data_IF_285031492999
#
_entry.id   IF_285031492999
#
_cell.length_a   1.000
_cell.length_b   1.000
_cell.length_c   1.000
_cell.angle_alpha   90.00
_cell.angle_beta   90.00
_cell.angle_gamma   90.00
#
_symmetry.space_group_name_H-M   'P 1'
#
loop_
_entity.id
_entity.type
_entity.pdbx_description
1 polymer ?
#
# COMPACT_ATOMS: atom_id res chain seq x y z
N UNK A 1 -15.72 -15.00 29.55
CA UNK A 1 -15.12 -14.48 28.02
C UNK A 1 -15.31 -14.71 26.83
N UNK A 2 -14.93 -13.66 26.22
CA UNK A 2 -15.05 -13.49 24.92
C UNK A 2 -14.66 -14.99 24.01
N UNK A 3 -15.62 -15.45 22.99
CA UNK A 3 -15.01 -16.27 21.87
C UNK A 3 -14.06 -16.41 21.15
N UNK A 4 -13.32 -17.00 20.05
CA UNK A 4 -12.44 -16.73 19.92
C UNK A 4 -12.49 -15.91 18.42
N UNK A 5 -12.57 -14.27 18.12
CA UNK A 5 -12.78 -13.69 16.80
C UNK A 5 -14.05 -14.15 15.92
N UNK A 6 -15.22 -14.21 17.27
CA UNK A 6 -17.01 -14.02 16.87
C UNK A 6 -16.86 -12.94 16.16
N UNK A 7 -18.35 -12.54 15.79
CA UNK A 7 -19.02 -11.80 15.22
C UNK A 7 -18.64 -10.05 15.84
N UNK A 8 -18.62 -10.47 17.46
CA UNK A 8 -18.26 -8.35 18.16
C UNK A 8 -16.59 -8.59 18.47
N UNK A 9 -15.53 -9.30 17.28
CA UNK A 9 -14.13 -9.38 17.32
C UNK A 9 -13.73 -7.79 17.46
N UNK A 10 -12.75 -7.13 18.02
CA UNK A 10 -12.30 -5.95 18.44
C UNK A 10 -13.71 -4.93 18.34
N UNK A 11 -15.06 -5.27 18.55
CA UNK A 11 -16.21 -4.21 18.96
C UNK A 11 -16.46 -4.65 19.96
N UNK A 12 -16.56 -3.09 21.23
CA UNK A 12 -16.35 -3.74 22.93
C UNK A 12 -17.41 -2.94 23.26
N UNK A 13 -18.49 -1.80 22.16
CA UNK A 13 -19.92 -1.25 22.81
C UNK A 13 -20.44 -1.70 22.01
N UNK A 14 -21.89 -1.27 22.26
CA UNK A 14 -23.73 -1.37 21.45
C UNK A 14 -22.92 -0.31 20.13
N UNK A 15 -22.34 0.42 20.48
CA UNK A 15 -21.84 1.77 19.67
C UNK A 15 -21.13 1.12 18.63
N UNK A 16 -20.37 0.50 19.01
CA UNK A 16 -19.35 0.46 17.69
C UNK A 16 -19.52 -0.69 16.96
N UNK A 17 -20.75 -1.64 17.63
CA UNK A 17 -21.34 -2.41 16.53
C UNK A 17 -22.18 -1.93 15.85
N UNK A 18 -23.21 -0.89 16.14
CA UNK A 18 -23.94 -0.43 15.07
C UNK A 18 -22.98 0.44 14.31
N UNK A 19 -22.38 0.74 14.49
CA UNK A 19 -21.38 1.82 13.55
C UNK A 19 -20.77 0.45 12.34
N UNK A 20 -20.13 -0.55 12.85
CA UNK A 20 -19.67 -1.70 12.10
C UNK A 20 -20.62 -1.86 11.03
N UNK A 21 -21.83 -2.22 11.50
CA UNK A 21 -22.91 -2.85 10.75
C UNK A 21 -23.35 -1.95 9.63
N UNK A 22 -23.06 -0.56 9.71
CA UNK A 22 -22.99 0.70 8.98
C UNK A 22 -21.54 0.43 7.73
N UNK A 23 -21.10 0.60 8.35
CA UNK A 23 -19.33 0.60 7.69
C UNK A 23 -18.72 -0.80 6.68
N UNK A 24 -19.58 -1.83 7.16
CA UNK A 24 -19.25 -2.85 6.37
C UNK A 24 -20.10 -3.31 5.42
N UNK A 25 -21.03 -2.66 5.18
CA UNK A 25 -21.69 -2.48 4.15
C UNK A 25 -21.22 -1.96 2.86
N UNK A 26 -20.22 -0.79 2.89
CA UNK A 26 -19.81 -0.19 2.03
C UNK A 26 -19.13 -1.41 1.33
N UNK A 27 -18.95 -1.00 0.09
CA UNK A 27 -17.66 -1.57 -0.60
C UNK A 27 -16.00 -1.21 -0.52
N UNK A 28 -15.17 -1.80 -1.24
CA UNK A 28 -13.73 -1.49 -1.03
C UNK A 28 -13.38 -0.93 -2.49
N UNK A 29 -12.65 0.46 -2.01
CA UNK A 29 -11.95 1.18 -3.31
C UNK A 29 -10.11 0.81 -2.41
N UNK A 30 -9.37 -0.15 -2.89
CA UNK A 30 -8.22 -0.67 -2.62
C UNK A 30 -6.89 0.46 -3.81
N UNK A 31 -7.29 1.93 -2.83
CA UNK A 31 -6.35 2.94 -3.85
C UNK A 31 -4.98 3.08 -3.78
N UNK A 32 -4.38 1.47 -3.10
CA UNK A 32 -2.80 0.92 -3.09
C UNK A 32 -2.53 -0.30 -2.91
N UNK A 33 -2.11 -0.90 -4.06
CA UNK A 33 -2.07 -2.62 -3.70
C UNK A 33 -0.98 -2.95 -4.74
N UNK A 34 -0.04 -4.07 -4.74
CA UNK A 34 0.53 -5.05 -5.19
C UNK A 34 0.23 -5.94 -6.17
N UNK A 35 -1.11 -6.57 -6.53
CA UNK A 35 -1.79 -7.01 -7.14
C UNK A 35 -1.75 -6.83 -8.51
N UNK A 36 -1.31 -8.38 -9.28
CA UNK A 36 -0.42 -8.45 -10.32
C UNK A 36 -1.59 -8.12 -11.69
N UNK A 37 -1.43 -7.44 -12.21
CA UNK A 37 -2.80 -6.98 -13.39
C UNK A 37 -2.55 -8.27 -14.28
N UNK A 38 -1.51 -8.46 -14.53
CA UNK A 38 -1.24 -10.04 -15.49
C UNK A 38 -2.72 -11.57 -14.73
N UNK A 39 -1.94 -11.50 -13.49
CA UNK A 39 -3.14 -12.39 -12.77
C UNK A 39 -4.47 -12.51 -12.81
N UNK A 40 -4.93 -11.09 -12.55
CA UNK A 40 -6.25 -10.54 -12.81
C UNK A 40 -6.57 -10.92 -14.04
N UNK A 41 -6.24 -10.48 -15.28
CA UNK A 41 -6.29 -10.78 -16.56
C UNK A 41 -6.36 -12.40 -17.17
N UNK A 42 -5.72 -12.74 -16.48
CA UNK A 42 -5.48 -13.98 -16.88
C UNK A 42 -6.46 -15.41 -15.93
N UNK A 43 -6.94 -14.76 -14.97
CA UNK A 43 -8.22 -15.05 -14.15
C UNK A 43 -7.76 -16.87 -13.84
N UNK A 44 -6.25 -16.82 -13.31
CA UNK A 44 -6.44 -18.57 -13.45
C UNK A 44 -6.89 -19.02 -12.14
N UNK A 45 -6.74 -20.28 -12.08
CA UNK A 45 -7.73 -20.76 -10.67
C UNK A 45 -6.43 -20.66 -9.96
N UNK A 46 -5.85 -20.87 -8.57
CA UNK A 46 -4.97 -20.87 -7.73
C UNK A 46 -5.05 -22.44 -7.43
N UNK A 47 -4.01 -22.99 -7.25
CA UNK A 47 -3.20 -24.37 -7.02
C UNK A 47 -3.80 -24.81 -5.72
N UNK A 48 -3.79 -24.15 -4.57
CA UNK A 48 -3.79 -24.35 -3.59
C UNK A 48 -3.75 -23.49 -2.64
N UNK A 49 -3.75 -23.17 -1.26
CA UNK A 49 -3.99 -22.47 -0.24
C UNK A 49 -2.62 -21.94 0.03
N UNK A 50 -1.51 -22.68 0.08
CA UNK A 50 -0.43 -22.16 0.62
C UNK A 50 0.10 -20.95 -0.82
N UNK A 51 0.13 -21.48 -1.53
CA UNK A 51 0.18 -20.68 -2.52
C UNK A 51 -0.28 -19.00 -2.51
N UNK A 52 -1.37 -19.02 -2.13
CA UNK A 52 -2.35 -18.16 -2.12
C UNK A 52 -1.95 -16.98 -0.82
N UNK A 53 -1.14 -17.81 0.34
CA UNK A 53 -0.70 -17.31 1.48
C UNK A 53 0.86 -16.90 1.67
N UNK A 54 1.78 -18.01 0.43
CA UNK A 54 2.96 -17.67 1.06
C UNK A 54 3.64 -17.34 -0.46
N UNK A 55 3.46 -17.51 -1.14
CA UNK A 55 3.81 -17.40 -3.15
C UNK A 55 5.26 -15.86 -3.13
N UNK A 56 4.33 -14.85 -1.99
CA UNK A 56 4.74 -13.24 -2.34
C UNK A 56 4.70 -12.71 -1.05
N UNK A 57 4.29 -13.56 0.22
CA UNK A 57 4.08 -12.73 1.66
C UNK A 57 5.82 -12.67 2.53
N UNK A 58 6.03 -11.24 2.26
CA UNK A 58 7.13 -11.13 2.90
C UNK A 58 6.81 -10.78 4.63
N UNK A 59 6.12 -10.47 5.05
CA UNK A 59 5.55 -10.40 6.11
C UNK A 59 5.61 -12.10 6.93
N UNK A 60 4.72 -13.27 5.98
CA UNK A 60 4.52 -13.84 6.54
C UNK A 60 6.31 -14.97 6.60
N UNK A 61 6.96 -14.81 5.49
CA UNK A 61 8.16 -15.35 5.35
C UNK A 61 8.96 -14.74 6.62
N UNK A 62 8.60 -13.10 7.21
CA UNK A 62 9.60 -12.83 8.14
C UNK A 62 9.16 -13.64 9.92
N UNK A 63 8.00 -13.71 9.65
CA UNK A 63 7.19 -14.49 11.01
C UNK A 63 7.84 -15.57 11.24
N UNK A 64 7.84 -16.89 9.91
CA UNK A 64 8.61 -17.70 9.87
C UNK A 64 10.26 -18.31 10.31
N UNK A 65 10.87 -16.91 9.83
CA UNK A 65 12.18 -16.85 10.12
C UNK A 65 12.35 -16.51 11.79
N UNK A 66 11.69 -15.79 12.31
CA UNK A 66 11.60 -15.47 13.81
C UNK A 66 11.10 -16.89 14.62
N UNK A 67 10.60 -17.41 13.63
CA UNK A 67 10.29 -18.68 14.59
C UNK A 67 10.96 -19.79 14.89
N UNK A 68 12.28 -19.16 13.54
CA UNK A 68 13.20 -20.90 13.60
C UNK A 68 13.27 -21.13 12.26
N UNK A 69 12.09 -21.35 11.90
CA UNK A 69 11.66 -22.11 10.39
C UNK A 69 13.49 -22.17 9.29
N UNK A 70 13.26 -23.23 8.93
CA UNK A 70 14.68 -23.44 7.84
C UNK A 70 13.99 -22.60 6.58
N UNK A 71 14.76 -21.97 5.74
CA UNK A 71 14.61 -21.24 4.58
C UNK A 71 13.99 -22.32 3.50
N UNK A 72 14.03 -23.13 3.23
CA UNK A 72 13.72 -24.53 2.59
C UNK A 72 12.39 -24.44 2.59
N UNK A 73 11.62 -24.54 3.85
CA UNK A 73 10.33 -24.44 4.08
C UNK A 73 9.85 -22.96 3.95
N UNK A 74 10.49 -22.04 3.64
CA UNK A 74 9.68 -20.46 3.60
C UNK A 74 10.00 -20.08 1.93
N UNK A 75 11.29 -19.99 1.10
CA UNK A 75 11.09 -19.61 0.31
C UNK A 75 12.00 -20.29 -0.68
N UNK A 76 12.53 -21.32 0.07
CA UNK A 76 12.92 -22.62 -1.01
C UNK A 76 11.99 -24.09 -1.70
N UNK A 77 12.80 -24.59 -1.45
CA UNK A 77 12.04 -25.94 -2.85
C UNK A 77 10.76 -26.87 -2.09
N UNK A 78 10.74 -26.59 -0.81
CA UNK A 78 9.78 -27.24 0.26
C UNK A 78 8.31 -27.36 -0.72
N UNK A 79 7.67 -28.57 -0.82
CA UNK A 79 6.28 -28.41 -1.36
C UNK A 79 5.36 -27.18 -0.72
N UNK A 80 4.55 -27.09 -1.87
CA UNK A 80 2.95 -26.14 -1.01
C UNK A 80 2.52 -27.24 0.56
N UNK A 81 2.28 -27.81 0.89
CA UNK A 81 2.00 -28.90 2.02
C UNK A 81 3.33 -28.23 3.20
N UNK A 82 3.96 -28.73 2.60
CA UNK A 82 4.94 -28.47 4.35
C UNK A 82 5.50 -27.34 4.31
N UNK A 83 5.37 -26.21 3.13
CA UNK A 83 5.55 -24.99 3.99
C UNK A 83 4.60 -24.71 4.78
N UNK A 84 2.83 -24.81 4.15
CA UNK A 84 1.81 -24.24 4.84
C UNK A 84 1.70 -25.11 6.37
N UNK A 85 2.14 -26.41 6.32
CA UNK A 85 2.76 -27.40 7.81
C UNK A 85 3.29 -26.50 8.76
N UNK A 86 4.39 -25.72 8.08
CA UNK A 86 5.52 -25.18 8.75
C UNK A 86 5.15 -23.91 9.33
N UNK A 87 4.14 -23.24 8.46
CA UNK A 87 3.36 -22.04 8.70
C UNK A 87 2.10 -22.20 10.12
N UNK A 88 1.41 -23.17 10.24
CA UNK A 88 0.65 -23.97 10.63
C UNK A 88 1.36 -24.17 12.11
N UNK A 89 2.06 -24.75 12.29
CA UNK A 89 3.33 -24.66 13.18
C UNK A 89 3.08 -23.71 14.67
N UNK A 90 3.70 -22.84 13.73
CA UNK A 90 4.45 -21.37 14.35
C UNK A 90 2.94 -20.30 14.47
N UNK A 91 1.86 -20.47 14.07
CA UNK A 91 0.73 -20.22 14.08
C UNK A 91 0.33 -19.74 15.81
N UNK A 92 0.29 -20.87 16.96
CA UNK A 92 0.22 -20.61 18.33
C UNK A 92 0.90 -19.26 18.80
N UNK A 93 2.19 -19.63 18.32
CA UNK A 93 3.66 -18.62 18.83
C UNK A 93 2.75 -17.20 18.34
N UNK A 94 2.53 -16.41 16.93
CA UNK A 94 2.14 -15.43 16.92
C UNK A 94 1.30 -14.50 17.83
N UNK A 95 1.44 -14.76 19.36
CA UNK A 95 0.60 -14.01 19.91
C UNK A 95 1.02 -12.35 20.08
N UNK A 96 -0.30 -11.58 19.21
CA UNK A 96 -0.18 -9.80 19.23
C UNK A 96 0.53 -9.75 17.80
N UNK A 97 1.10 -10.43 16.86
CA UNK A 97 0.93 -10.45 15.55
C UNK A 97 -0.13 -10.14 15.01
N UNK A 98 -0.46 -9.48 14.09
CA UNK A 98 -1.58 -9.11 12.96
C UNK A 98 -1.71 -10.11 12.23
N UNK A 99 -0.63 -10.80 11.72
CA UNK A 99 -1.01 -11.87 11.18
C UNK A 99 -1.71 -13.45 11.33
N UNK A 100 -1.61 -13.37 12.74
CA UNK A 100 -2.82 -14.28 13.63
C UNK A 100 -4.03 -13.73 13.61
N UNK A 101 -4.29 -13.11 13.55
CA UNK A 101 -5.82 -12.43 13.28
C UNK A 101 -6.40 -12.50 11.75
N UNK A 102 -5.61 -12.15 10.79
CA UNK A 102 -5.72 -11.94 9.35
C UNK A 102 -5.54 -12.95 9.33
N UNK A 103 -4.52 -13.85 9.26
CA UNK A 103 -5.04 -15.33 8.48
C UNK A 103 -5.79 -15.77 9.35
N UNK A 104 -6.84 -15.95 10.43
CA UNK A 104 -7.92 -16.62 10.84
C UNK A 104 -9.16 -15.65 10.34
N UNK A 105 -9.10 -14.67 9.82
CA UNK A 105 -9.94 -14.06 9.04
C UNK A 105 -10.15 -13.80 7.90
N UNK A 106 -8.96 -14.55 7.18
CA UNK A 106 -9.29 -14.96 6.14
C UNK A 106 -9.81 -16.54 5.91
N UNK A 107 -9.46 -17.31 6.78
CA UNK A 107 -9.96 -18.66 7.07
C UNK A 107 -11.35 -18.44 7.50
N UNK A 108 -12.04 -17.48 7.84
CA UNK A 108 -13.56 -17.32 8.49
C UNK A 108 -14.28 -16.99 6.91
N UNK A 109 -13.83 -16.25 6.67
CA UNK A 109 -14.07 -15.51 5.55
C UNK A 109 -14.46 -16.05 4.08
N UNK A 110 -13.66 -16.82 3.75
CA UNK A 110 -13.14 -17.53 2.61
C UNK A 110 -13.28 -18.99 2.50
N UNK A 111 -13.21 -19.48 3.45
CA UNK A 111 -12.83 -21.30 4.22
C UNK A 111 -14.07 -21.30 4.85
N UNK A 112 -14.86 -20.46 5.64
CA UNK A 112 -15.83 -21.53 6.54
C UNK A 112 -15.11 -21.79 7.58
N UNK A 113 -13.79 -21.47 7.87
CA UNK A 113 -13.03 -22.43 9.24
C UNK A 113 -13.34 -21.36 10.47
N UNK A 114 -13.29 -22.14 11.26
CA UNK A 114 -13.61 -20.86 12.71
C UNK A 114 -12.79 -21.43 13.57
N UNK A 115 -11.96 -22.60 13.86
CA UNK A 115 -11.37 -23.16 14.28
C UNK A 115 -9.72 -22.71 14.50
N UNK A 116 -9.11 -22.26 15.20
CA UNK A 116 -7.45 -21.50 15.68
C UNK A 116 -6.38 -22.94 14.71
N UNK A 117 -5.91 -22.23 13.52
CA UNK A 117 -4.85 -22.85 12.90
C UNK A 117 -4.04 -23.51 13.99
N UNK A 118 -3.35 -24.62 13.82
CA UNK A 118 -1.87 -24.80 14.50
C UNK A 118 -1.53 -26.42 14.32
N UNK A 119 -0.43 -27.01 14.02
CA UNK A 119 -0.06 -28.35 14.17
C UNK A 119 -1.18 -29.28 14.53
N UNK A 120 -1.88 -29.12 15.14
CA UNK A 120 -3.32 -30.28 15.74
C UNK A 120 -3.97 -30.36 14.27
N UNK A 121 -4.02 -28.86 13.78
CA UNK A 121 -5.92 -28.68 13.01
C UNK A 121 -4.91 -28.45 11.63
N UNK A 122 -4.45 -28.59 11.49
CA UNK A 122 -3.17 -28.25 10.13
C UNK A 122 -3.84 -29.11 9.27
N UNK A 123 -3.34 -30.39 9.36
CA UNK A 123 -4.54 -31.36 8.44
C UNK A 123 -5.17 -31.22 7.85
N UNK A 124 -6.48 -30.96 8.14
CA UNK A 124 -7.57 -31.20 8.65
C UNK A 124 -8.13 -29.24 7.41
N UNK A 125 -7.64 -28.34 8.10
CA UNK A 125 -7.98 -27.13 7.63
C UNK A 125 -6.90 -27.21 5.78
N UNK A 126 -5.76 -27.71 5.61
CA UNK A 126 -5.43 -27.99 4.35
C UNK A 126 -6.39 -28.57 3.39
N UNK A 127 -6.73 -29.94 4.23
CA UNK A 127 -7.47 -30.58 3.23
C UNK A 127 -8.88 -29.67 2.85
N UNK A 128 -10.17 -29.49 4.03
CA UNK A 128 -11.06 -28.42 3.85
C UNK A 128 -10.97 -27.41 2.91
N UNK A 129 -9.83 -26.51 2.95
CA UNK A 129 -9.65 -25.26 2.39
C UNK A 129 -9.12 -25.62 1.01
N UNK A 130 -8.21 -26.26 0.22
CA UNK A 130 -7.89 -26.98 -1.20
C UNK A 130 -9.18 -27.86 -1.52
N UNK A 131 -9.94 -28.59 -0.67
CA UNK A 131 -11.20 -28.74 -1.59
C UNK A 131 -12.49 -27.74 -1.81
N UNK A 132 -12.26 -26.78 -1.56
CA UNK A 132 -12.91 -25.65 -1.35
C UNK A 132 -12.26 -24.94 -2.48
N UNK A 133 -10.95 -24.74 -2.44
CA UNK A 133 -10.77 -24.05 -3.64
C UNK A 133 -11.18 -25.13 -5.29
N UNK A 134 -10.97 -25.90 -5.15
CA UNK A 134 -11.04 -27.15 -6.34
C UNK A 134 -12.53 -27.14 -6.98
N UNK A 135 -13.50 -27.13 -5.79
CA UNK A 135 -14.60 -26.48 -6.33
C UNK A 135 -14.80 -25.13 -6.97
N UNK A 136 -14.03 -23.96 -7.15
CA UNK A 136 -14.53 -22.94 -7.12
C UNK A 136 -14.39 -21.54 -6.54
N UNK A 137 -14.39 -20.64 -6.58
CA UNK A 137 -14.36 -19.61 -6.42
C UNK A 137 -13.50 -18.56 -6.39
N UNK A 138 -12.31 -19.19 -6.56
CA UNK A 138 -10.51 -19.06 -5.98
C UNK A 138 -9.69 -18.28 -7.23
N UNK A 139 -10.50 -17.76 -8.35
CA UNK A 139 -10.09 -17.03 -9.01
C UNK A 139 -9.33 -15.73 -9.09
N UNK A 140 -8.53 -15.36 -9.02
CA UNK A 140 -8.35 -13.09 -9.11
C UNK A 140 -9.39 -12.62 -9.03
N UNK A 141 -10.03 -12.55 -10.11
CA UNK A 141 -11.71 -12.12 -10.31
C UNK A 141 -13.03 -12.39 -9.38
N UNK A 142 -12.33 -13.87 -8.89
CA UNK A 142 -13.84 -14.36 -8.07
C UNK A 142 -13.62 -13.66 -6.37
N UNK A 143 -12.22 -13.60 -6.09
CA UNK A 143 -12.23 -13.17 -5.30
C UNK A 143 -12.38 -11.95 -4.76
N UNK A 144 -11.98 -10.83 -5.56
CA UNK A 144 -11.80 -9.38 -5.42
C UNK A 144 -13.29 -9.04 -5.47
N UNK A 145 -14.38 -9.48 -7.00
CA UNK A 145 -15.38 -9.13 -6.61
C UNK A 145 -16.36 -10.26 -5.59
N UNK A 146 -15.94 -11.38 -5.01
CA UNK A 146 -16.45 -12.20 -3.67
C UNK A 146 -16.36 -11.14 -2.24
N UNK A 147 -15.40 -10.45 -2.49
CA UNK A 147 -14.64 -9.42 -1.68
C UNK A 147 -15.88 -7.86 -1.51
N UNK A 148 -16.15 -7.64 -2.56
CA UNK A 148 -17.21 -6.15 -2.97
C UNK A 148 -16.43 -5.26 -2.98
N UNK A 149 -15.10 -5.75 -3.96
CA UNK A 149 -14.02 -4.64 -4.36
C UNK A 149 -14.74 -3.96 -5.73
N UNK A 150 -14.80 -2.66 -5.83
CA UNK A 150 -15.44 -1.77 -7.11
C UNK A 150 -14.18 -1.39 -8.29
N UNK A 151 -12.85 -0.68 -7.01
CA UNK A 151 -11.87 -0.14 -7.67
C UNK A 151 -10.65 -1.06 -7.07
N UNK A 152 -9.57 -0.94 -8.04
CA UNK A 152 -8.63 -1.25 -7.17
C UNK A 152 -7.30 -0.64 -7.98
N UNK A 153 -6.27 -0.24 -7.60
CA UNK A 153 -5.09 0.75 -8.13
C UNK A 153 -3.62 -0.66 -7.45
N UNK A 154 -3.47 -0.69 -9.10
CA UNK A 154 -1.74 -1.06 -8.71
C UNK A 154 -1.04 -0.39 -8.81
N UNK A 155 0.24 -0.93 -8.48
CA UNK A 155 1.38 -0.19 -8.58
C UNK A 155 2.57 -0.45 -9.70
N UNK A 156 2.68 0.37 -10.70
CA UNK A 156 3.37 -0.36 -11.92
C UNK A 156 4.65 1.12 -12.46
N UNK A 157 5.49 0.48 -12.93
CA UNK A 157 6.71 1.07 -13.29
C UNK A 157 6.13 2.34 -14.38
N UNK A 158 7.22 3.39 -14.60
CA UNK A 158 6.78 4.51 -16.08
C UNK A 158 7.51 3.33 -16.77
N UNK A 159 7.65 2.19 -16.96
CA UNK A 159 8.63 1.70 -18.13
C UNK A 159 7.66 0.37 -18.46
N UNK A 160 6.33 0.47 -17.59
CA UNK A 160 5.70 -0.59 -18.24
C UNK A 160 4.61 -0.52 -19.18
N UNK A 161 4.10 -1.32 -20.36
CA UNK A 161 3.38 -1.51 -21.10
C UNK A 161 1.89 -1.42 -20.70
N UNK A 162 1.70 -1.46 -19.31
CA UNK A 162 -0.20 -1.33 -19.04
C UNK A 162 -0.76 -2.03 -20.30
N UNK A 163 -0.76 -3.64 -20.82
CA UNK A 163 -1.22 -3.85 -21.79
C UNK A 163 -2.38 -5.12 -21.32
N UNK A 164 -1.82 -4.92 -19.78
CA UNK A 164 -3.16 -6.41 -18.77
C UNK A 164 -3.99 -4.91 -18.52
N UNK A 165 -4.15 -3.85 -17.80
CA UNK A 165 -4.69 -3.08 -17.89
C UNK A 165 -5.58 -2.39 -19.07
N UNK A 166 -5.62 -2.74 -20.20
CA UNK A 166 -5.84 -1.95 -21.23
C UNK A 166 -6.87 -3.57 -21.27
N UNK A 167 -6.34 -4.76 -21.59
CA UNK A 167 -7.36 -5.46 -21.94
C UNK A 167 -8.05 -6.31 -20.89
N UNK A 168 -7.44 -5.83 -19.42
CA UNK A 168 -8.84 -5.85 -18.45
C UNK A 168 -10.01 -4.57 -18.86
N UNK A 169 -9.53 -3.69 -18.96
CA UNK A 169 -10.62 -2.63 -19.33
C UNK A 169 -11.94 -2.69 -20.69
N UNK A 170 -10.87 -3.40 -21.49
CA UNK A 170 -12.14 -3.89 -22.09
C UNK A 170 -12.92 -5.05 -22.19
N UNK A 171 -12.66 -5.74 -21.48
CA UNK A 171 -13.64 -6.78 -20.79
C UNK A 171 -14.65 -6.50 -19.55
N UNK A 172 -15.71 -6.19 -20.53
CA UNK A 172 -17.12 -6.07 -19.28
C UNK A 172 -17.29 -6.76 -18.70
N UNK A 173 -16.93 -8.32 -18.77
CA UNK A 173 -17.74 -9.12 -17.57
C UNK A 173 -17.14 -8.82 -16.53
N UNK A 174 -15.73 -8.31 -16.31
CA UNK A 174 -15.40 -8.03 -15.12
C UNK A 174 -15.85 -6.75 -14.22
N UNK A 175 -16.10 -6.19 -13.32
CA UNK A 175 -17.39 -5.47 -13.20
C UNK A 175 -16.01 -4.46 -12.24
N UNK A 176 -15.17 -4.89 -11.63
CA UNK A 176 -14.07 -4.17 -10.60
C UNK A 176 -13.26 -3.50 -11.75
N UNK A 177 -13.12 -2.21 -11.34
CA UNK A 177 -12.34 -1.15 -12.04
C UNK A 177 -10.46 -2.05 -11.73
N UNK A 178 -9.65 -1.94 -12.71
CA UNK A 178 -8.47 -1.77 -12.37
C UNK A 178 -7.89 -0.72 -12.92
N UNK A 179 -6.89 -0.28 -12.63
CA UNK A 179 -6.27 1.00 -12.89
C UNK A 179 -5.20 1.54 -12.03
N UNK A 180 -3.65 1.69 -13.25
CA UNK A 180 -2.70 1.72 -12.77
C UNK A 180 -2.48 2.88 -11.95
N UNK A 181 -1.49 2.82 -10.40
CA UNK A 181 -0.62 4.12 -10.00
C UNK A 181 0.61 3.92 -10.49
N UNK A 182 0.84 5.12 -10.58
CA UNK A 182 2.44 5.68 -11.24
C UNK A 182 3.06 5.43 -10.31
N UNK A 183 4.23 4.87 -10.49
CA UNK A 183 5.50 4.58 -9.37
C UNK A 183 6.65 5.03 -10.33
N UNK A 184 7.48 5.89 -10.13
CA UNK A 184 8.53 6.25 -10.86
C UNK A 184 9.82 5.79 -9.70
N UNK A 185 9.35 5.25 -8.98
CA UNK A 185 11.15 4.72 -8.32
C UNK A 185 11.98 4.33 -8.85
N UNK A 186 12.17 3.48 -9.70
CA UNK A 186 13.43 3.71 -10.62
C UNK A 186 14.39 4.43 -11.31
N UNK A 187 12.81 5.63 -11.57
CA UNK A 187 13.85 6.90 -12.25
C UNK A 187 14.12 7.59 -11.29
N UNK A 188 13.98 7.89 -9.90
CA UNK A 188 14.23 8.34 -8.76
C UNK A 188 15.71 8.15 -8.23
N UNK A 189 15.44 6.69 -8.37
CA UNK A 189 16.89 5.27 -8.12
C UNK A 189 18.18 6.06 -8.70
N UNK A 190 18.43 7.19 -8.74
CA UNK A 190 19.62 7.25 -9.83
C UNK A 190 21.40 6.92 -9.95
N UNK A 191 21.26 6.99 -8.05
CA UNK A 191 22.49 6.00 -7.74
C UNK A 191 22.54 4.72 -7.55
N UNK A 192 20.91 4.19 -7.55
CA UNK A 192 21.12 2.83 -7.10
C UNK A 192 21.88 1.51 -8.85
N UNK A 193 22.43 0.86 -8.49
CA UNK A 193 23.07 -0.20 -9.54
C UNK A 193 21.94 -0.54 -11.08
N UNK A 194 20.75 -0.64 -10.77
CA UNK A 194 20.01 -0.98 -11.76
C UNK A 194 19.28 0.44 -12.44
N UNK A 195 19.64 1.36 -11.94
CA UNK A 195 19.24 2.57 -13.22
C UNK A 195 19.11 3.05 -14.35
N UNK A 196 21.08 2.45 -15.20
CA UNK A 196 21.05 2.58 -16.45
C UNK A 196 20.22 1.28 -17.21
N UNK A 197 19.83 -0.10 -16.54
CA UNK A 197 19.18 -0.95 -17.08
C UNK A 197 17.73 -0.66 -17.23
N UNK A 198 17.01 0.20 -16.02
CA UNK A 198 15.64 0.61 -16.28
C UNK A 198 15.64 1.63 -17.63
N UNK A 199 16.89 2.88 -17.74
CA UNK A 199 16.73 4.17 -19.02
C UNK A 199 16.32 3.29 -19.52
N UNK A 200 17.19 2.06 -20.33
CA UNK A 200 17.16 1.26 -21.45
C UNK A 200 15.87 0.58 -21.45
N UNK A 201 15.19 0.06 -20.07
CA UNK A 201 13.98 -0.23 -20.59
C UNK A 201 13.04 0.44 -20.64
N UNK A 202 12.78 2.23 -20.13
CA UNK A 202 12.53 3.11 -20.53
C UNK A 202 12.58 3.73 -21.99
N UNK A 203 13.97 3.35 -22.51
CA UNK A 203 13.73 3.88 -24.13
C UNK A 203 13.21 2.58 -24.72
N UNK A 204 13.04 1.32 -24.52
CA UNK A 204 12.29 0.52 -25.09
C UNK A 204 10.68 0.78 -25.31
N UNK A 205 10.33 1.13 -24.15
CA UNK A 205 8.79 1.15 -24.00
C UNK A 205 8.28 2.32 -24.14
N UNK A 206 8.97 3.56 -24.89
CA UNK A 206 9.06 5.25 -25.35
C UNK A 206 9.24 4.65 -26.96
N UNK A 207 10.34 3.84 -27.05
CA UNK A 207 10.72 4.22 -28.46
C UNK A 207 11.79 5.41 -28.52
N UNK A 208 11.97 6.15 -27.95
CA UNK A 208 13.15 7.40 -27.98
C UNK A 208 14.18 7.16 -27.24
N UNK A 209 15.32 7.52 -27.41
CA UNK A 209 16.81 7.85 -26.73
C UNK A 209 16.21 8.55 -25.71
N UNK A 210 17.15 8.21 -24.69
CA UNK A 210 17.59 8.90 -23.49
C UNK A 210 18.52 9.44 -23.21
N UNK A 211 19.05 10.28 -23.72
CA UNK A 211 20.56 10.83 -23.38
C UNK A 211 21.08 12.38 -22.52
N UNK A 212 19.94 12.96 -22.28
CA UNK A 212 19.95 14.16 -21.40
C UNK A 212 18.89 14.26 -20.41
N UNK A 213 18.87 14.78 -19.48
CA UNK A 213 18.05 15.30 -18.66
C UNK A 213 16.12 15.54 -18.96
N UNK A 214 16.78 16.74 -19.57
CA UNK A 214 15.80 17.46 -20.63
C UNK A 214 14.65 16.13 -21.45
N UNK A 215 15.23 15.03 -21.85
CA UNK A 215 15.15 14.16 -22.55
C UNK A 215 14.29 13.17 -22.13
N UNK A 216 14.94 12.53 -20.61
CA UNK A 216 14.30 12.04 -19.72
C UNK A 216 12.88 12.82 -19.10
N UNK A 217 12.42 13.90 -19.02
CA UNK A 217 11.61 14.67 -18.59
C UNK A 217 10.52 14.53 -19.94
N UNK A 218 11.09 14.85 -20.66
CA UNK A 218 10.10 14.48 -21.90
C UNK A 218 9.38 13.24 -22.31
N UNK A 219 10.28 12.22 -22.10
CA UNK A 219 9.76 10.72 -22.19
C UNK A 219 8.89 10.62 -20.96
N UNK A 220 9.24 10.86 -19.63
CA UNK A 220 8.85 10.44 -18.56
C UNK A 220 6.83 11.49 -18.61
N UNK A 221 7.05 12.49 -19.62
CA UNK A 221 5.83 13.38 -19.44
C UNK A 221 5.28 12.19 -20.29
N UNK A 222 5.16 11.63 -21.35
CA UNK A 222 4.99 10.44 -22.51
C UNK A 222 4.34 9.55 -21.50
N UNK A 223 5.24 8.73 -20.33
CA UNK A 223 4.74 8.05 -19.74
C UNK A 223 3.16 8.11 -19.08
N UNK A 224 3.15 9.58 -18.20
CA UNK A 224 2.35 10.35 -17.52
C UNK A 224 1.06 10.12 -18.49
N UNK A 225 0.73 10.68 -19.54
CA UNK A 225 -0.23 10.34 -20.59
C UNK A 225 -0.85 9.33 -21.22
N UNK A 226 0.20 8.21 -20.95
CA UNK A 226 -0.45 6.88 -20.93
C UNK A 226 -0.77 6.22 -19.77
N UNK A 227 -0.21 6.31 -19.02
CA UNK A 227 -1.06 6.55 -17.28
C UNK A 227 -2.59 7.14 -17.24
N UNK A 228 -2.37 8.74 -17.93
CA UNK A 228 -3.72 8.72 -17.43
C UNK A 228 -4.89 8.46 -18.50
N UNK A 229 -4.12 8.24 -19.76
CA UNK A 229 -5.22 7.48 -21.11
C UNK A 229 -5.90 5.96 -20.21
N UNK A 230 -4.78 5.38 -19.54
CA UNK A 230 -5.49 3.65 -18.80
C UNK A 230 -6.40 4.31 -17.63
N UNK A 231 -6.59 5.51 -17.45
CA UNK A 231 -7.18 5.84 -15.67
C UNK A 231 -6.58 5.95 -14.39
N UNK A 232 -5.31 6.65 -14.90
CA UNK A 232 -4.53 6.57 -13.36
C UNK A 232 -5.14 7.48 -12.56
N UNK A 233 -5.03 7.34 -11.10
CA UNK A 233 -5.73 8.58 -10.48
C UNK A 233 -4.79 9.05 -9.55
N UNK A 234 -3.39 7.89 -9.43
CA UNK A 234 -3.03 8.28 -8.33
C UNK A 234 -1.46 8.08 -8.55
N UNK A 235 -0.24 8.61 -7.53
CA UNK A 235 0.86 8.40 -8.04
C UNK A 235 1.64 7.64 -7.03
N UNK A 236 2.81 6.70 -6.73
CA UNK A 236 3.28 6.51 -5.61
C UNK A 236 5.22 6.85 -5.79
N UNK A 237 5.21 7.14 -4.54
CA UNK A 237 6.66 7.03 -4.48
C UNK A 237 7.20 6.49 -2.84
N UNK A 238 8.37 6.13 -2.89
CA UNK A 238 8.79 5.52 -1.37
C UNK A 238 10.33 6.21 -1.50
N UNK A 239 10.89 7.02 0.00
CA UNK A 239 11.72 7.34 0.24
C UNK A 239 12.10 7.06 1.63
N UNK A 240 13.24 6.28 1.62
CA UNK A 240 14.09 6.46 3.14
C UNK A 240 14.10 7.53 4.06
N UNK A 241 14.73 8.77 3.32
CA UNK A 241 15.18 10.06 3.64
C UNK A 241 14.32 10.59 2.54
N UNK A 242 13.18 11.72 2.69
CA UNK A 242 13.13 12.75 1.38
C UNK A 242 13.78 13.90 1.34
N UNK A 243 14.32 13.77 -0.03
CA UNK A 243 15.18 14.79 -0.79
C UNK A 243 14.94 16.19 -0.80
N UNK A 244 15.29 16.88 -0.36
CA UNK A 244 15.28 18.47 -0.86
C UNK A 244 16.82 19.23 -1.12
N UNK A 245 17.09 19.40 -2.20
CA UNK A 245 18.43 20.35 -2.65
C UNK A 245 17.64 20.93 -4.06
N UNK A 246 18.13 22.10 -4.28
CA UNK A 246 17.83 22.97 -5.55
C UNK A 246 19.13 22.74 -6.45
N UNK A 247 18.58 22.55 -7.71
CA UNK A 247 19.90 22.64 -8.72
C UNK A 247 19.38 22.70 -9.91
N UNK A 248 19.93 23.27 -10.82
CA UNK A 248 19.80 24.44 -12.67
C UNK A 248 19.67 22.85 -12.98
N UNK A 249 19.08 23.41 -14.32
CA UNK A 249 19.11 22.26 -15.78
C UNK A 249 20.25 22.42 -15.87
N UNK A 250 21.53 21.90 -15.93
CA UNK A 250 22.59 22.61 -16.47
C UNK A 250 23.46 21.75 -15.69
N UNK A 251 23.37 21.57 -14.02
CA UNK A 251 23.89 20.81 -13.24
C UNK A 251 23.00 19.49 -13.26
N UNK A 252 21.90 19.15 -13.75
CA UNK A 252 20.73 18.17 -13.68
C UNK A 252 21.16 17.68 -14.91
N UNK A 253 21.48 18.16 -16.06
CA UNK A 253 22.17 17.11 -17.04
C UNK A 253 23.51 16.13 -16.46
N UNK A 254 24.18 17.34 -16.17
CA UNK A 254 25.98 16.57 -15.46
C UNK A 254 25.81 15.32 -14.69
N UNK A 255 24.98 15.40 -13.79
CA UNK A 255 24.94 14.44 -12.88
C UNK A 255 23.75 13.39 -13.46
N UNK A 256 22.71 13.43 -14.66
CA UNK A 256 22.71 12.75 -15.69
C UNK A 256 23.51 11.99 -16.08
N UNK A 257 23.88 12.88 -16.77
CA UNK A 257 24.88 11.97 -18.00
C UNK A 257 26.15 11.36 -17.09
N UNK A 258 26.54 12.05 -15.28
CA UNK A 258 27.35 11.01 -14.81
C UNK A 258 27.15 9.30 -14.36
N UNK A 259 25.78 9.45 -14.07
CA UNK A 259 25.25 8.52 -13.91
C UNK A 259 25.06 6.91 -14.93
N UNK A 260 24.42 7.84 -16.52
CA UNK A 260 24.65 7.17 -17.54
C UNK A 260 25.93 6.34 -17.46
N UNK A 261 27.36 7.24 -17.46
CA UNK A 261 28.74 7.13 -17.49
C UNK A 261 28.97 6.13 -16.83
N UNK A 262 28.44 5.10 -15.07
CA UNK A 262 28.62 4.60 -14.41
C UNK A 262 29.42 5.13 -13.55
N UNK A 263 29.64 6.35 -13.55
CA UNK A 263 30.43 6.92 -12.07
C UNK A 263 29.76 7.41 -10.95
N UNK A 264 30.29 6.95 -9.80
CA UNK A 264 29.08 7.57 -8.37
C UNK A 264 29.27 8.61 -8.04
N UNK A 265 27.80 8.70 -7.83
CA UNK A 265 27.38 10.34 -7.32
C UNK A 265 27.17 10.40 -5.52
N UNK A 266 27.38 11.64 -5.49
CA UNK A 266 27.41 12.53 -4.31
C UNK A 266 26.38 12.43 -3.88
N UNK A 267 26.06 12.61 -2.68
CA UNK A 267 24.80 12.42 -2.01
C UNK A 267 23.79 14.04 -2.42
N UNK A 268 24.57 14.83 -2.53
CA UNK A 268 24.33 16.05 -2.76
C UNK A 268 23.56 16.01 -3.86
N UNK A 269 24.29 15.50 -5.05
CA UNK A 269 23.65 15.25 -6.46
C UNK A 269 22.72 14.15 -6.73
N UNK A 270 22.75 13.43 -5.94
CA UNK A 270 21.26 12.16 -5.60
C UNK A 270 20.40 13.38 -5.34
N UNK A 271 20.29 14.12 -3.90
CA UNK A 271 19.03 14.78 -3.44
C UNK A 271 19.07 16.23 -4.23
N UNK A 272 19.91 16.37 -5.17
CA UNK A 272 19.58 17.32 -6.38
C UNK A 272 18.65 16.89 -7.14
N UNK A 273 19.04 15.89 -8.04
CA UNK A 273 17.97 15.31 -8.76
C UNK A 273 16.81 14.49 -8.63
N UNK A 274 16.75 13.83 -7.62
CA UNK A 274 15.25 13.50 -6.81
C UNK A 274 15.03 14.58 -6.54
N UNK A 275 14.91 16.10 -5.70
CA UNK A 275 14.26 16.76 -5.66
C UNK A 275 13.82 17.56 -6.86
N UNK A 276 14.47 17.75 -8.26
CA UNK A 276 14.22 18.58 -9.21
C UNK A 276 12.65 17.47 -9.78
N UNK A 277 12.99 16.41 -10.03
CA UNK A 277 12.16 15.29 -10.59
C UNK A 277 10.97 15.27 -9.78
N UNK A 278 11.04 14.88 -8.55
CA UNK A 278 9.91 14.58 -7.53
C UNK A 278 9.04 16.13 -8.44
N UNK A 279 9.79 17.57 -8.25
CA UNK A 279 9.06 18.73 -8.37
C UNK A 279 8.38 18.70 -9.83
N UNK A 280 8.56 17.98 -10.79
CA UNK A 280 8.41 17.81 -11.96
C UNK A 280 7.22 16.34 -12.10
N UNK A 281 7.22 15.54 -11.59
CA UNK A 281 6.36 14.67 -11.33
C UNK A 281 4.58 15.24 -10.82
N UNK A 282 4.96 15.96 -9.57
CA UNK A 282 4.28 16.29 -8.92
C UNK A 282 3.67 17.78 -9.29
N UNK A 283 4.28 18.75 -10.37
CA UNK A 283 3.28 19.44 -11.09
C UNK A 283 2.68 18.91 -12.21
N UNK A 284 3.15 17.32 -13.03
CA UNK A 284 2.30 16.88 -13.70
C UNK A 284 0.73 16.34 -13.33
N UNK A 285 0.92 15.68 -11.79
CA UNK A 285 0.11 15.50 -11.05
C UNK A 285 -0.99 16.42 -10.51
N UNK A 286 -0.66 17.58 -10.21
CA UNK A 286 -1.82 18.26 -10.35
C UNK A 286 -2.27 18.95 -10.94
N UNK A 287 -1.90 18.89 -12.10
CA UNK A 287 -2.42 19.49 -13.57
C UNK A 287 -3.42 18.47 -13.92
N UNK A 288 -3.28 17.32 -13.54
CA UNK A 288 -4.53 16.16 -13.81
C UNK A 288 -5.22 15.99 -13.08
N UNK A 289 -5.22 16.70 -11.48
CA UNK A 289 -6.01 16.20 -10.44
C UNK A 289 -5.70 15.14 -9.60
N UNK A 290 -4.37 14.46 -9.77
CA UNK A 290 -4.20 13.11 -9.64
C UNK A 290 -3.69 12.94 -7.82
N UNK A 291 -4.23 12.08 -7.10
CA UNK A 291 -3.18 11.88 -5.60
C UNK A 291 -1.75 11.58 -5.48
N UNK A 292 -1.19 12.27 -5.21
CA UNK A 292 0.25 11.55 -4.50
C UNK A 292 0.59 11.31 -3.65
N UNK A 293 0.88 9.73 -3.40
CA UNK A 293 0.96 9.26 -2.39
C UNK A 293 2.69 9.26 -2.02
N UNK A 294 3.01 10.02 -1.12
CA UNK A 294 4.63 9.66 -0.22
C UNK A 294 4.83 8.73 0.92
N UNK A 295 5.91 7.08 0.49
CA UNK A 295 5.60 6.61 2.00
C UNK A 295 7.32 7.14 2.42
N UNK A 296 7.62 7.05 3.49
CA UNK A 296 8.76 7.53 3.98
C UNK A 296 8.95 6.57 5.16
N UNK A 297 10.30 6.21 5.03
CA UNK A 297 11.19 5.97 6.37
C UNK A 297 11.41 4.12 6.06
N UNK A 298 11.29 3.44 5.38
CA UNK A 298 11.57 2.03 4.70
C UNK A 298 13.07 2.38 4.44
N UNK A 299 14.31 1.40 5.24
CA UNK A 299 15.51 1.27 5.30
C UNK A 299 15.34 -0.24 4.68
N UNK A 300 15.52 -0.39 3.37
CA UNK A 300 15.55 -1.83 2.40
C UNK A 300 16.87 -2.69 2.67
N UNK A 301 17.15 -4.10 2.57
CA UNK A 301 17.88 -4.74 2.55
C UNK A 301 18.66 -5.07 3.38
N UNK A 302 18.51 -4.69 4.34
CA UNK A 302 19.22 -4.61 5.71
C UNK A 302 20.01 -5.94 5.66
N UNK A 303 19.61 -6.95 5.38
CA UNK A 303 20.70 -8.01 5.26
C UNK A 303 21.27 -8.21 3.61
N UNK A 304 22.24 -7.92 3.88
CA UNK A 304 22.93 -8.39 2.29
C UNK A 304 23.68 -9.30 2.27
N UNK A 305 23.65 -10.08 3.17
CA UNK A 305 23.67 -11.85 3.12
C UNK A 305 22.77 -12.45 2.42
N UNK A 306 21.54 -12.10 2.94
CA UNK A 306 20.02 -12.61 2.59
C UNK A 306 19.65 -11.67 0.82
N UNK A 307 19.65 -10.84 0.80
CA UNK A 307 19.70 -9.76 -0.38
C UNK A 307 20.49 -10.16 -1.36
N UNK A 308 21.96 -10.90 -1.24
CA UNK A 308 22.51 -11.82 -2.47
C UNK A 308 21.83 -12.90 -2.44
N UNK A 309 21.33 -13.42 -1.88
CA UNK A 309 20.51 -14.91 -1.61
C UNK A 309 19.30 -15.07 -2.65
N UNK A 310 18.43 -14.10 -1.75
CA UNK A 310 16.98 -13.81 -2.27
C UNK A 310 16.24 -12.77 -2.78
N UNK A 311 17.33 -11.64 -2.98
CA UNK A 311 16.81 -10.43 -4.10
C UNK A 311 16.32 -9.52 -2.89
N UNK A 312 15.78 -8.40 -3.47
CA UNK A 312 14.41 -7.39 -2.60
C UNK A 312 13.53 -8.06 -2.19
N UNK A 313 12.44 -7.52 -1.41
CA UNK A 313 11.48 -7.60 -1.14
C UNK A 313 11.03 -9.35 -0.03
N UNK A 314 12.21 -9.98 0.52
CA UNK A 314 12.43 -10.83 0.72
C UNK A 314 12.20 -10.97 2.68
N UNK A 315 11.84 -9.43 3.04
CA UNK A 315 11.31 -9.44 4.84
C UNK A 315 12.63 -9.34 5.26
N UNK A 316 13.85 -8.52 5.23
CA UNK A 316 14.43 -7.81 5.69
C UNK A 316 15.03 -6.22 5.32
N UNK A 317 13.71 -6.35 5.75
CA UNK A 317 13.49 -4.72 5.61
C UNK A 317 13.47 -4.36 7.11
N UNK A 318 13.72 -3.00 7.19
CA UNK A 318 13.19 -2.12 8.43
C UNK A 318 12.77 -0.70 8.94
N UNK A 319 12.50 0.01 10.11
CA UNK A 319 11.75 1.23 10.08
C UNK A 319 13.40 1.94 9.99
N UNK A 320 13.58 3.07 9.43
CA UNK A 320 14.15 4.46 9.12
C UNK A 320 14.09 5.38 9.86
N UNK A 321 15.41 5.90 10.85
CA UNK A 321 15.11 6.81 11.56
C UNK A 321 16.01 8.73 11.47
N UNK A 322 15.37 8.82 10.36
CA UNK A 322 15.53 9.85 9.92
C UNK A 322 14.73 11.08 9.93
N UNK A 323 15.34 12.28 10.18
CA UNK A 323 14.71 13.29 10.15
C UNK A 323 13.54 14.22 9.05
N UNK A 324 12.41 14.12 9.47
CA UNK A 324 11.42 14.30 8.38
C UNK A 324 10.85 15.64 7.89
N UNK A 325 10.81 16.45 8.82
CA UNK A 325 9.77 17.45 9.21
C UNK A 325 10.66 18.82 8.16
N UNK A 326 11.68 18.94 8.62
CA UNK A 326 12.48 19.88 7.31
C UNK A 326 12.69 20.01 6.23
N UNK A 327 13.02 18.78 5.36
CA UNK A 327 12.83 18.53 3.89
C UNK A 327 11.61 18.41 3.39
N UNK A 328 10.40 17.63 4.06
CA UNK A 328 9.03 17.37 3.58
C UNK A 328 8.38 18.87 3.36
N UNK A 329 8.52 19.55 4.18
CA UNK A 329 8.30 21.26 4.50
C UNK A 329 8.66 21.45 3.24
N UNK A 330 9.76 21.65 2.94
CA UNK A 330 10.20 22.19 1.98
C UNK A 330 10.37 22.21 0.62
N UNK A 331 9.99 20.59 0.67
CA UNK A 331 9.54 20.08 -0.88
C UNK A 331 8.34 20.21 -1.20
N UNK A 332 7.35 20.55 -0.25
CA UNK A 332 5.52 20.96 -0.13
C UNK A 332 5.57 22.18 -0.33
N UNK A 333 6.08 22.87 0.35
CA UNK A 333 6.21 24.32 -0.16
C UNK A 333 6.72 25.03 -1.20
N UNK A 334 7.88 24.35 -1.75
CA UNK A 334 8.41 24.54 -3.35
C UNK A 334 7.87 24.36 -4.41
N UNK A 335 6.58 23.80 -4.16
CA UNK A 335 5.54 23.29 -4.87
C UNK A 335 3.83 24.32 -4.53
N UNK A 336 3.68 24.45 -3.54
CA UNK A 336 2.73 25.47 -3.31
C UNK A 336 2.61 26.30 -3.31
N UNK A 337 4.07 27.28 -3.39
CA UNK A 337 4.32 28.78 -3.75
C UNK A 337 3.66 28.45 -5.21
N UNK A 338 3.90 28.04 -6.18
CA UNK A 338 3.67 27.87 -7.71
C UNK A 338 1.97 27.35 -7.86
N UNK A 339 1.14 26.99 -6.63
CA UNK A 339 -0.47 26.74 -6.99
C UNK A 339 -0.25 24.84 -7.78
N UNK A 340 0.79 24.51 -7.16
CA UNK A 340 1.29 22.97 -8.09
C UNK A 340 1.38 22.09 -7.45
N UNK A 341 0.94 22.32 -6.14
CA UNK A 341 1.01 20.95 -4.76
C UNK A 341 -0.11 20.11 -5.20
N UNK A 342 -0.19 18.78 -5.30
CA UNK A 342 -1.24 18.13 -6.09
C UNK A 342 -1.99 17.43 -4.38
N UNK A 343 -2.79 16.99 -5.03
CA UNK A 343 -3.42 16.04 -3.44
C UNK A 343 -2.55 15.53 -3.14
N UNK A 344 -2.26 15.69 -1.97
CA UNK A 344 -0.73 13.91 -1.65
C UNK A 344 -1.08 13.64 0.25
N UNK A 345 -1.11 12.38 0.09
CA UNK A 345 -1.01 11.53 1.07
C UNK A 345 0.14 11.61 1.63
N UNK A 346 0.73 11.53 2.99
CA UNK A 346 1.92 10.86 3.61
C UNK A 346 1.77 10.16 4.19
N UNK A 347 2.61 8.68 3.87
CA UNK A 347 2.56 7.53 4.84
C UNK A 347 3.55 7.61 5.83
N UNK A 348 3.99 7.58 6.67
CA UNK A 348 5.24 7.11 7.41
C UNK A 348 5.59 5.68 8.22
N UNK A 349 6.56 5.36 8.21
CA UNK A 349 6.86 3.73 8.83
C UNK A 349 7.39 4.04 9.98
N UNK A 350 7.50 5.06 10.68
CA UNK A 350 8.19 5.08 11.94
C UNK A 350 6.97 5.73 12.67
N UNK A 351 6.20 5.28 13.99
CA UNK A 351 5.32 5.82 14.26
C UNK A 351 5.80 6.89 15.16
N UNK A 352 7.17 7.45 15.68
CA UNK A 352 7.31 8.62 16.27
C UNK A 352 7.35 9.47 15.62
N UNK A 353 6.90 9.69 13.77
CA UNK A 353 6.29 10.96 13.11
C UNK A 353 5.27 10.80 13.29
N UNK A 354 4.40 10.34 13.73
CA UNK A 354 2.68 10.44 13.54
C UNK A 354 2.14 12.15 13.82
N UNK A 355 2.74 12.29 14.43
CA UNK A 355 2.18 13.88 14.89
C UNK A 355 3.51 14.58 14.20
N UNK A 356 4.43 14.50 13.76
CA UNK A 356 5.12 15.64 13.09
C UNK A 356 4.51 15.59 11.29
N UNK A 357 4.17 14.37 10.89
CA UNK A 357 2.93 14.40 9.46
C UNK A 357 1.91 15.15 10.11
N UNK A 358 1.05 14.87 11.10
CA UNK A 358 -0.04 15.17 11.50
C UNK A 358 -0.38 16.64 11.31
N UNK A 359 0.69 17.00 12.32
CA UNK A 359 0.44 18.76 12.19
C UNK A 359 1.34 19.33 10.65
N UNK A 360 2.14 18.59 9.55
CA UNK A 360 2.10 19.19 8.51
C UNK A 360 1.62 19.15 7.37
N UNK A 361 0.29 18.51 7.56
CA UNK A 361 -1.37 18.18 6.75
C UNK A 361 -1.67 19.48 7.14
N UNK A 362 -1.79 20.24 8.14
CA UNK A 362 -2.40 21.55 8.21
C UNK A 362 -1.80 22.82 7.57
N UNK A 363 -0.96 22.52 7.35
CA UNK A 363 0.25 23.44 6.42
C UNK A 363 -0.54 24.12 5.54
N UNK A 364 -0.82 23.16 4.21
CA UNK A 364 -0.73 22.92 2.96
C UNK A 364 -2.01 22.54 2.70
N UNK A 365 -3.55 22.97 3.57
CA UNK A 365 -4.94 22.56 3.18
C UNK A 365 -5.31 24.16 2.21
N UNK A 366 -6.55 23.88 0.92
CA UNK A 366 -6.83 25.28 1.00
C UNK A 366 -8.06 24.42 0.29
N UNK A 367 -9.08 25.09 -0.52
CA UNK A 367 -10.12 24.47 -1.02
C UNK A 367 -10.47 23.70 -2.41
N UNK A 368 -9.40 23.66 -2.43
CA UNK A 368 -8.87 22.42 -3.69
C UNK A 368 -10.15 21.04 -3.37
N UNK A 369 -9.73 20.31 -2.44
CA UNK A 369 -10.49 19.38 -2.07
C UNK A 369 -10.10 19.69 -0.30
N UNK A 370 -11.58 18.70 0.13
CA UNK A 370 -11.28 18.60 1.70
C UNK A 370 -10.23 17.74 2.17
N UNK A 371 -9.37 17.94 3.05
CA UNK A 371 -8.47 17.33 3.30
C UNK A 371 -7.34 17.31 2.47
N UNK A 372 -6.76 18.30 1.20
CA UNK A 372 -6.06 18.25 0.46
C UNK A 372 -4.46 16.99 0.61
N UNK A 373 -4.69 17.54 1.90
CA UNK A 373 -2.92 16.81 2.23
C UNK A 373 -3.21 15.66 3.37
N UNK A 374 -3.65 14.43 3.17
CA UNK A 374 -3.96 13.34 3.85
C UNK A 374 -3.16 12.70 4.76
N UNK A 375 -3.41 11.82 5.42
CA UNK A 375 -2.38 11.35 6.71
C UNK A 375 -2.89 10.08 5.80
N UNK A 376 -1.66 8.86 5.38
CA UNK A 376 -2.09 7.89 5.15
C UNK A 376 -2.19 6.95 6.03
N UNK A 377 -2.84 5.85 5.91
CA UNK A 377 -3.36 4.53 6.48
C UNK A 377 -2.07 4.25 7.08
N UNK A 378 -2.11 3.72 8.84
CA UNK A 378 -0.66 3.08 9.08
C UNK A 378 -0.17 1.81 8.45
N UNK A 379 0.57 2.04 7.93
CA UNK A 379 1.74 1.35 7.16
C UNK A 379 2.51 0.54 7.56
N UNK A 380 2.92 -0.87 6.89
CA UNK A 380 3.47 -1.79 7.08
C UNK A 380 3.43 -2.43 8.20
N UNK A 381 4.77 -2.04 9.31
CA UNK A 381 4.59 -2.73 10.57
C UNK A 381 3.84 -1.99 11.63
N UNK A 382 3.35 -0.14 11.15
CA UNK A 382 2.28 -0.28 12.49
C UNK A 382 0.73 -0.74 11.14
N UNK A 383 0.70 -1.31 10.43
CA UNK A 383 -0.67 -2.12 10.11
C UNK A 383 -0.92 -3.10 11.41
N UNK A 384 -1.49 -2.58 12.37
CA UNK A 384 -1.94 -3.81 13.50
C UNK A 384 -3.05 -2.67 14.29
N UNK A 385 -3.58 -3.41 15.21
CA UNK A 385 -4.53 -2.76 16.41
C UNK A 385 -4.20 -1.32 16.68
N UNK A 386 -2.82 -1.26 17.31
CA UNK A 386 -1.95 0.07 18.28
C UNK A 386 -1.50 0.50 17.01
N UNK A 387 -0.89 0.00 15.86
CA UNK A 387 -1.17 1.94 14.84
C UNK A 387 -1.80 1.90 14.41
N UNK A 388 -2.59 1.71 14.09
CA UNK A 388 -3.95 1.72 12.91
C UNK A 388 -4.50 2.99 14.25
N UNK A 389 -4.63 2.49 15.49
CA UNK A 389 -5.25 3.27 16.55
C UNK A 389 -4.63 4.62 16.81
N UNK A 390 -2.96 4.87 16.80
CA UNK A 390 -1.89 5.56 17.08
C UNK A 390 -2.24 6.47 15.88
N UNK A 391 -2.33 6.36 14.67
CA UNK A 391 -2.14 6.95 13.31
C UNK A 391 -3.36 7.60 13.60
N UNK A 392 -5.09 6.99 13.41
CA UNK A 392 -6.25 7.52 13.80
C UNK A 392 -6.62 8.83 14.78
N UNK A 393 -5.75 8.58 16.30
CA UNK A 393 -5.69 9.56 16.57
C UNK A 393 -4.87 10.79 16.84
N UNK A 394 -3.62 10.71 15.85
CA UNK A 394 -2.65 11.68 15.38
C UNK A 394 -3.45 12.33 14.45
N UNK A 395 -3.95 11.85 13.78
CA UNK A 395 -4.78 12.25 12.72
C UNK A 395 -6.38 13.16 13.52
N UNK A 396 -7.13 13.00 14.03
CA UNK A 396 -7.88 13.18 14.79
C UNK A 396 -7.43 14.67 15.83
N UNK A 397 -6.06 14.56 16.47
CA UNK A 397 -5.85 15.58 16.92
C UNK A 397 -5.03 16.58 16.41
N UNK A 398 -4.85 16.37 15.01
CA UNK A 398 -4.16 17.72 14.31
C UNK A 398 -4.47 18.15 13.38
N UNK A 399 -5.83 17.45 13.04
CA UNK A 399 -6.23 17.18 11.45
C UNK A 399 -7.70 16.93 11.73
N UNK A 400 -8.24 16.78 10.72
CA UNK A 400 -9.86 16.37 10.65
C UNK A 400 -10.25 14.92 10.13
N UNK A 401 -10.44 13.63 11.24
CA UNK A 401 -10.66 11.91 11.27
C UNK A 401 -11.72 11.91 10.07
N UNK A 402 -12.71 12.67 10.19
CA UNK A 402 -13.98 12.63 9.68
C UNK A 402 -13.63 12.39 7.89
N UNK A 403 -12.70 13.27 7.60
CA UNK A 403 -12.41 13.67 6.11
C UNK A 403 -10.97 12.16 5.60
N UNK A 404 -10.80 11.57 6.97
CA UNK A 404 -9.65 10.39 6.22
C UNK A 404 -10.18 9.56 5.11
N UNK A 405 -9.03 9.66 4.04
CA UNK A 405 -9.20 8.38 2.80
C UNK A 405 -9.17 6.84 3.15
N UNK A 406 -9.53 6.50 4.61
CA UNK A 406 -9.40 5.42 5.04
C UNK A 406 -8.05 4.04 4.87
N UNK A 407 -8.15 2.92 4.62
CA UNK A 407 -7.52 1.72 4.35
C UNK A 407 -6.98 1.79 2.82
N UNK A 408 -5.83 0.62 2.67
CA UNK A 408 -5.21 -0.02 1.71
C UNK A 408 -4.89 -1.20 2.12
N UNK A 409 -5.33 -2.12 1.05
CA UNK A 409 -3.97 -3.36 1.74
C UNK A 409 -2.89 -3.49 1.18
N UNK A 410 -2.00 -2.45 0.86
CA UNK A 410 -1.01 -2.27 0.31
C UNK A 410 -0.28 -4.15 0.07
N UNK A 411 -1.01 -4.64 -0.58
CA UNK A 411 -0.82 -6.49 -0.64
C UNK A 411 -0.59 -6.73 -1.96
N UNK A 412 -0.11 -8.16 -1.63
CA UNK A 412 0.07 -8.61 -3.12
C UNK A 412 -0.54 -10.07 -3.13
N UNK A 413 -1.28 -10.01 -2.06
CA UNK A 413 -2.18 -11.37 -2.20
C UNK A 413 -4.08 -11.08 -2.49
N UNK A 414 -4.51 -11.64 -3.26
CA UNK A 414 -6.21 -11.40 -3.56
C UNK A 414 -6.95 -12.28 -2.12
N UNK A 415 -6.01 -12.83 -0.65
CA UNK A 415 -7.14 -12.76 0.15
C UNK A 415 -6.92 -11.67 1.03
N UNK A 416 -6.02 -10.67 0.93
CA UNK A 416 -5.98 -9.63 1.93
C UNK A 416 -7.50 -8.62 2.27
N UNK A 417 -8.46 -9.09 1.22
CA UNK A 417 -9.41 -7.77 1.97
C UNK A 417 -10.24 -7.69 2.84
N UNK A 418 -9.84 -9.31 4.01
CA UNK A 418 -10.52 -8.92 5.28
C UNK A 418 -9.69 -7.98 5.74
N UNK A 419 -8.72 -7.54 5.79
CA UNK A 419 -7.72 -6.40 6.08
C UNK A 419 -8.84 -5.05 6.52
N UNK A 420 -9.67 -5.06 5.24
CA UNK A 420 -10.50 -3.63 5.37
C UNK A 420 -11.87 -4.00 6.52
N UNK A 421 -12.05 -5.19 6.75
CA UNK A 421 -13.07 -5.52 7.24
C UNK A 421 -12.01 -5.32 8.80
N UNK A 422 -11.14 -5.62 8.95
CA UNK A 422 -10.49 -5.34 10.57
C UNK A 422 -10.09 -3.92 10.67
N UNK A 423 -9.85 -3.30 9.88
CA UNK A 423 -9.69 -1.79 9.60
C UNK A 423 -11.32 -1.02 10.41
N UNK A 424 -12.29 -1.57 9.76
CA UNK A 424 -13.38 -0.99 10.00
C UNK A 424 -14.11 -1.50 11.36
N UNK A 425 -13.48 -2.86 11.84
CA UNK A 425 -13.70 -2.58 13.44
C UNK A 425 -12.86 -1.82 14.18
N UNK A 426 -11.63 -1.78 14.27
CA UNK A 426 -10.87 -1.01 14.77
C UNK A 426 -11.31 0.27 14.27
N UNK A 427 -11.57 0.98 13.18
CA UNK A 427 -12.16 2.26 13.48
C UNK A 427 -13.33 2.42 13.97
N UNK A 428 -13.97 1.58 14.39
CA UNK A 428 -15.55 1.80 14.82
C UNK A 428 -15.65 1.56 16.17
N UNK A 429 -14.90 0.96 16.54
CA UNK A 429 -14.45 0.91 18.25
C UNK A 429 -13.72 2.03 19.07
N UNK A 430 -13.02 2.55 18.11
CA UNK A 430 -12.10 3.79 18.82
C UNK A 430 -13.02 4.91 18.47
N UNK A 431 -13.72 5.00 17.39
CA UNK A 431 -15.15 6.21 17.77
C UNK A 431 -16.36 5.85 18.53
N UNK A 432 -16.86 4.89 18.85
CA UNK A 432 -17.46 4.32 19.73
C UNK A 432 -17.23 4.11 21.50
N UNK A 433 -15.90 4.14 21.45
CA UNK A 433 -15.55 4.34 22.81
C UNK A 433 -15.28 6.13 22.80
N UNK A 434 -15.56 6.96 21.81
CA UNK A 434 -15.45 8.14 22.38
C UNK A 434 -16.70 8.67 22.84
N UNK A 435 -17.79 7.91 22.50
CA UNK A 435 -19.28 8.29 22.22
C UNK A 435 -19.31 7.56 23.94
N UNK A 436 -18.78 6.52 24.06
CA UNK A 436 -19.61 5.57 25.68
C UNK A 436 -18.60 6.68 26.65
N UNK A 437 -17.30 7.36 26.53
CA UNK A 437 -16.70 8.40 27.60
C UNK A 437 -17.06 9.62 27.34
N UNK A 438 -17.87 9.89 26.37
CA UNK A 438 -19.10 11.25 26.46
C UNK A 438 -17.91 12.24 25.87
N UNK A 439 -17.21 11.60 25.03
CA UNK A 439 -16.00 12.78 24.37
C UNK A 439 -16.71 13.47 23.13
N UNK A 440 -17.71 12.61 22.27
CA UNK A 440 -18.50 12.97 21.15
C UNK A 440 -20.01 12.38 21.22
N UNK A 441 -21.14 13.41 20.97
CA UNK A 441 -22.38 12.83 21.38
C UNK A 441 -22.74 11.42 20.68
N UNK A 442 -23.67 11.34 20.91
CA UNK A 442 -24.18 9.77 20.38
C UNK A 442 -25.39 10.07 19.38
N UNK A 443 -25.03 11.04 18.08
CA UNK A 443 -25.78 11.30 17.29
C UNK A 443 -25.53 10.51 16.04
N UNK A 444 -25.80 9.09 16.10
CA UNK A 444 -25.77 7.73 14.97
C UNK A 444 -25.92 8.46 13.76
N UNK A 445 -26.50 9.22 13.04
CA UNK A 445 -26.86 9.25 11.78
C UNK A 445 -25.69 10.25 11.58
N UNK A 446 -24.91 11.01 12.11
CA UNK A 446 -23.48 11.33 11.76
C UNK A 446 -22.38 10.38 11.86
N UNK A 447 -22.56 9.76 13.01
CA UNK A 447 -21.08 8.44 13.18
C UNK A 447 -21.50 7.87 12.44
N UNK A 448 -22.51 7.23 11.49
CA UNK A 448 -22.94 6.51 10.51
C UNK A 448 -22.18 6.80 9.28
N UNK A 449 -22.38 8.00 9.02
CA UNK A 449 -22.15 9.00 7.66
C UNK A 449 -20.31 9.16 7.85
N UNK A 450 -20.17 9.08 8.77
CA UNK A 450 -18.43 9.20 9.15
C UNK A 450 -17.98 7.91 8.61
N UNK A 451 -17.79 6.76 9.56
CA UNK A 451 -17.70 5.57 9.40
C UNK A 451 -17.67 4.85 7.93
N UNK A 452 -19.18 5.54 7.25
CA UNK A 452 -18.92 4.90 5.72
C UNK A 452 -18.00 5.70 4.78
N UNK A 453 -18.14 7.21 5.12
CA UNK A 453 -17.31 8.16 4.21
C UNK A 453 -15.90 7.81 4.40
N UNK A 454 -15.42 7.32 5.44
CA UNK A 454 -13.71 6.84 5.70
C UNK A 454 -13.91 5.63 5.43
N UNK A 455 -14.85 4.66 5.38
CA UNK A 455 -14.86 3.26 4.69
C UNK A 455 -14.53 3.04 2.94
N UNK A 456 -15.01 4.40 2.65
CA UNK A 456 -14.97 4.42 1.09
C UNK A 456 -15.31 5.52 0.45
N UNK A 457 -16.39 6.25 1.07
CA UNK A 457 -17.03 7.78 -0.20
C UNK A 457 -15.67 8.43 0.50
N UNK A 458 -15.01 8.82 0.92
CA UNK A 458 -13.72 9.78 0.81
C UNK A 458 -12.77 9.55 0.06
N UNK A 459 -12.55 8.26 -0.05
CA UNK A 459 -11.48 8.24 -1.20
C UNK A 459 -12.04 7.96 -2.60
N UNK A 460 -12.96 7.24 -2.74
CA UNK A 460 -13.99 7.82 -3.85
C UNK A 460 -13.95 9.27 -3.91
N UNK A 461 -14.10 10.15 -3.56
CA UNK A 461 -14.26 11.66 -3.93
C UNK A 461 -12.84 12.14 -4.24
N UNK A 462 -11.80 11.94 -3.09
CA UNK A 462 -10.39 12.22 -3.50
C UNK A 462 -9.38 11.50 -4.45
N UNK A 463 -9.93 10.91 -5.42
CA UNK A 463 -9.29 10.25 -6.25
C UNK A 463 -10.34 10.75 -7.72
N UNK A 464 -11.53 10.78 -7.19
CA UNK A 464 -12.59 10.91 -8.20
C UNK A 464 -12.88 9.76 -9.45
N UNK A 465 -12.98 9.02 -8.87
CA UNK A 465 -13.55 7.23 -9.01
C UNK A 465 -15.17 6.87 -9.35
#
# INVERSE_FOLDING_TARGET
MKAFMDKDFLLESDTARELFAAANEMPIFDWHCHLSPKEIYENRAHEDIAWLWLAGDHYKWRAMRSCGVPEKYITGDASPREKFMAWAKIMPYLLGNPLYHWTHLELQRYFDIYEPLSEKTAEDIWNRANAKIAVGGFTPRELIENSNVVCLCTTDDAADSLEYHKLIAEDKSFKCRVIPAFRPDKALGIELPGYRDWVKALEKASGEKVDSYEKLEEVLLSRIDLFEKMGCRASDHAFTRVPYKRADAAELDRVFKKALGGEELSECEVDEYKTVLMRFFAKEYARRGWGMEIHIGATRNNNSRMFKSLGPDSGFDSIADHEVADNLSRLLDSLDVEDLLPKTILFTLNPKDNYVLGAMLGNFQNSQAASKIQFGSAWWFNDNIDGMREQMKALANTGVLSKFVGMVTDSRSFLSYPRHEYFRRILCDLIGSMVERGLYPADMDTLKKIVCDISFNNAKEYFGI
#
